data_IF_049637704111
#
_entry.id   IF_049637704111
#
_cell.length_a   1.000
_cell.length_b   1.000
_cell.length_c   1.000
_cell.angle_alpha   90.00
_cell.angle_beta   90.00
_cell.angle_gamma   90.00
#
_symmetry.space_group_name_H-M   'P 1'
#
loop_
_entity.id
_entity.type
_entity.pdbx_description
1 polymer ?
#
# COMPACT_ATOMS: atom_id res chain seq x y z
N UNK A 1 56.93 40.97 -25.83
CA UNK A 1 55.65 41.78 -26.50
C UNK A 1 54.43 41.21 -25.43
N UNK A 2 53.97 41.70 -24.01
CA UNK A 2 52.65 41.52 -23.23
C UNK A 2 51.63 40.21 -23.59
N UNK A 3 51.70 39.68 -22.25
CA UNK A 3 50.59 39.71 -21.43
C UNK A 3 49.42 38.95 -21.91
N UNK A 4 48.22 37.99 -21.16
CA UNK A 4 48.31 38.24 -19.62
C UNK A 4 47.30 36.69 -19.32
N UNK A 5 47.08 35.59 -18.25
CA UNK A 5 46.38 35.12 -17.46
C UNK A 5 44.75 35.68 -17.05
N UNK A 6 44.55 34.69 -16.61
CA UNK A 6 43.73 33.59 -17.30
C UNK A 6 41.92 33.67 -17.40
N UNK A 7 41.25 32.26 -17.91
CA UNK A 7 40.00 32.13 -17.44
C UNK A 7 39.00 31.01 -17.77
N UNK A 8 38.96 30.37 -16.23
CA UNK A 8 38.00 29.21 -15.96
C UNK A 8 37.05 29.72 -16.97
N UNK A 9 35.78 28.94 -17.91
CA UNK A 9 34.70 28.51 -18.15
C UNK A 9 34.30 27.03 -17.86
N UNK A 10 33.85 26.98 -16.07
CA UNK A 10 33.19 25.91 -15.71
C UNK A 10 31.31 25.80 -16.24
N UNK A 11 31.74 25.04 -17.27
CA UNK A 11 29.80 24.77 -18.19
C UNK A 11 29.33 24.31 -16.91
N UNK A 12 28.28 25.63 -15.80
CA UNK A 12 27.42 25.55 -14.96
C UNK A 12 26.38 24.78 -15.47
N UNK A 13 25.96 23.59 -15.72
CA UNK A 13 24.86 22.76 -16.01
C UNK A 13 23.99 23.62 -14.39
N UNK A 14 23.30 24.72 -14.51
CA UNK A 14 22.59 25.17 -13.04
C UNK A 14 21.25 24.42 -12.99
N UNK A 15 21.16 23.87 -12.47
CA UNK A 15 19.58 23.06 -11.95
C UNK A 15 18.93 24.45 -10.76
N UNK A 16 18.03 24.91 -11.67
CA UNK A 16 17.29 26.07 -11.08
C UNK A 16 16.22 24.96 -9.24
N UNK A 17 16.96 25.63 -8.42
CA UNK A 17 16.01 24.68 -7.03
C UNK A 17 15.11 25.86 -6.46
N UNK A 18 13.74 25.46 -7.24
CA UNK A 18 13.34 25.72 -5.62
C UNK A 18 12.66 24.64 -4.54
N UNK A 19 12.41 24.65 -3.68
CA UNK A 19 11.97 23.34 -2.71
C UNK A 19 13.04 21.94 -2.44
N UNK A 20 14.30 21.87 -2.92
CA UNK A 20 15.42 21.11 -2.16
C UNK A 20 14.94 19.51 -2.87
N UNK A 21 14.18 19.32 -3.22
CA UNK A 21 14.03 17.86 -4.11
C UNK A 21 14.38 17.94 -5.99
N UNK A 22 15.13 17.22 -6.19
CA UNK A 22 15.24 17.18 -7.49
C UNK A 22 14.18 16.58 -8.16
N UNK A 23 13.47 17.13 -8.88
CA UNK A 23 12.89 17.30 -10.17
C UNK A 23 13.33 15.79 -10.84
N UNK A 24 12.82 14.79 -11.07
CA UNK A 24 13.53 14.07 -12.30
C UNK A 24 13.05 14.67 -13.57
N UNK A 25 13.91 14.80 -14.57
CA UNK A 25 13.68 15.28 -15.78
C UNK A 25 12.79 14.62 -16.45
N UNK A 26 11.39 15.44 -16.73
CA UNK A 26 10.64 14.73 -17.55
C UNK A 26 10.98 14.61 -18.90
N UNK A 27 10.88 12.78 -19.70
CA UNK A 27 11.69 12.55 -20.27
C UNK A 27 10.59 13.15 -21.56
N UNK A 28 11.46 12.84 -22.68
CA UNK A 28 10.99 13.68 -23.89
C UNK A 28 9.78 13.08 -24.87
N UNK A 29 8.62 13.55 -25.13
CA UNK A 29 7.23 12.44 -25.64
C UNK A 29 6.44 11.87 -24.34
N UNK A 30 6.62 12.26 -22.94
CA UNK A 30 5.93 11.96 -22.17
C UNK A 30 4.27 12.66 -22.24
N UNK A 31 3.65 12.19 -22.24
CA UNK A 31 2.39 12.34 -21.90
C UNK A 31 1.42 12.64 -20.62
N UNK A 32 0.66 13.60 -20.39
CA UNK A 32 -0.21 13.52 -19.43
C UNK A 32 -1.72 14.65 -19.35
N UNK A 33 -2.55 13.91 -18.68
CA UNK A 33 -4.03 14.32 -18.84
C UNK A 33 -4.29 15.51 -17.64
N UNK A 34 -5.09 16.55 -18.16
CA UNK A 34 -5.09 17.51 -17.09
C UNK A 34 -6.39 18.05 -17.48
N UNK A 35 -7.65 18.49 -16.26
CA UNK A 35 -8.71 19.21 -15.85
C UNK A 35 -9.42 17.77 -15.95
N UNK A 36 -9.08 16.74 -15.85
CA UNK A 36 -10.39 15.63 -15.28
C UNK A 36 -9.94 14.94 -14.19
N UNK A 37 -10.91 13.94 -13.66
CA UNK A 37 -10.45 13.05 -12.84
C UNK A 37 -9.25 11.63 -12.83
N UNK A 38 -7.89 11.49 -13.36
CA UNK A 38 -6.95 10.60 -13.67
C UNK A 38 -7.44 9.88 -14.95
N UNK A 39 -8.47 9.32 -15.23
CA UNK A 39 -8.38 8.74 -16.54
C UNK A 39 -9.26 9.54 -17.62
N UNK A 40 -10.41 10.64 -17.66
CA UNK A 40 -10.43 11.60 -18.43
C UNK A 40 -9.41 13.23 -18.20
N UNK A 41 -8.82 14.00 -19.66
CA UNK A 41 -8.71 15.11 -19.74
C UNK A 41 -8.09 15.47 -20.99
N UNK A 42 -7.44 16.86 -20.97
CA UNK A 42 -7.03 16.86 -22.20
C UNK A 42 -5.60 16.58 -22.26
N UNK A 43 -5.16 16.12 -23.23
CA UNK A 43 -3.77 15.48 -23.66
C UNK A 43 -2.75 16.74 -23.91
N UNK A 44 -1.54 16.99 -22.93
CA UNK A 44 -0.62 17.04 -22.90
C UNK A 44 0.85 16.32 -23.25
N UNK A 45 1.73 16.77 -24.30
CA UNK A 45 3.24 16.11 -24.13
C UNK A 45 4.01 16.86 -23.93
N UNK A 46 5.10 16.47 -23.26
CA UNK A 46 6.48 17.10 -23.24
C UNK A 46 6.92 17.44 -24.30
N UNK A 47 7.89 18.00 -24.66
CA UNK A 47 8.76 18.72 -26.03
C UNK A 47 9.41 19.70 -25.63
N UNK A 48 11.02 19.53 -25.91
CA UNK A 48 12.18 20.73 -25.88
C UNK A 48 11.20 21.30 -24.51
N UNK A 49 11.64 20.88 -23.81
CA UNK A 49 11.72 21.26 -22.07
C UNK A 49 10.31 21.87 -21.56
N UNK A 50 8.99 21.77 -22.71
CA UNK A 50 7.85 22.08 -22.20
C UNK A 50 7.04 20.97 -22.28
N UNK A 51 5.75 21.40 -21.16
CA UNK A 51 4.32 20.53 -21.64
C UNK A 51 3.89 21.72 -22.74
N UNK A 52 2.88 20.68 -23.78
CA UNK A 52 2.70 21.58 -25.07
C UNK A 52 1.10 21.12 -25.05
N UNK A 53 0.18 21.53 -25.89
CA UNK A 53 -1.10 20.66 -26.45
C UNK A 53 -1.20 20.27 -27.26
N UNK A 54 -2.13 19.31 -27.94
CA UNK A 54 -2.26 18.53 -29.04
C UNK A 54 -3.74 18.93 -29.78
N UNK A 55 -3.36 19.72 -30.95
CA UNK A 55 -4.88 19.87 -31.65
C UNK A 55 -5.94 18.98 -31.60
N UNK A 56 -7.29 19.04 -31.85
CA UNK A 56 -8.66 18.41 -32.30
C UNK A 56 -8.35 17.92 -33.66
N UNK A 57 -7.67 18.35 -34.50
CA UNK A 57 -7.70 18.52 -36.08
C UNK A 57 -7.09 16.84 -36.37
N UNK A 58 -7.85 15.98 -37.22
CA UNK A 58 -7.25 14.77 -37.22
C UNK A 58 -7.50 13.49 -36.15
N UNK A 59 -8.12 14.23 -35.32
CA UNK A 59 -7.77 13.82 -34.03
C UNK A 59 -8.97 12.28 -34.05
N UNK A 60 -8.82 11.32 -33.35
CA UNK A 60 -9.52 10.34 -33.28
C UNK A 60 -9.04 9.03 -32.27
N UNK A 61 -10.66 8.31 -32.37
CA UNK A 61 -10.47 6.98 -30.99
C UNK A 61 -9.07 6.51 -31.19
N UNK A 62 -8.46 5.83 -32.20
CA UNK A 62 -7.14 5.51 -32.59
C UNK A 62 -5.71 6.46 -32.09
N UNK A 63 -5.40 7.70 -31.97
CA UNK A 63 -5.12 8.95 -30.98
C UNK A 63 -5.25 8.87 -29.69
N UNK A 64 -6.77 8.19 -29.26
CA UNK A 64 -7.11 8.63 -27.88
C UNK A 64 -6.38 7.50 -27.33
N UNK A 65 -6.60 6.00 -27.96
CA UNK A 65 -6.30 4.68 -27.52
C UNK A 65 -4.66 5.01 -27.06
N UNK A 66 -3.64 5.15 -27.94
CA UNK A 66 -1.97 5.26 -28.09
C UNK A 66 -1.86 6.05 -26.84
N UNK A 67 -2.68 7.43 -26.32
CA UNK A 67 -2.47 7.61 -25.50
C UNK A 67 -2.58 7.36 -24.24
N UNK A 68 -3.74 6.62 -24.33
CA UNK A 68 -4.49 6.24 -23.21
C UNK A 68 -3.49 4.48 -22.54
N UNK A 69 -3.28 4.04 -24.03
CA UNK A 69 -1.92 2.93 -23.94
C UNK A 69 -0.46 3.31 -23.35
N UNK A 70 0.21 4.59 -23.61
CA UNK A 70 0.85 5.25 -22.98
C UNK A 70 1.03 5.57 -21.40
N UNK A 71 0.07 5.67 -21.40
CA UNK A 71 -0.67 6.18 -19.64
C UNK A 71 -0.57 4.89 -19.00
N UNK A 72 -0.45 3.90 -19.27
CA UNK A 72 -0.62 2.61 -18.69
C UNK A 72 -2.27 2.50 -18.23
N UNK A 73 -3.00 2.62 -18.88
CA UNK A 73 -4.64 2.48 -19.39
C UNK A 73 -4.86 0.84 -20.21
N UNK A 74 -5.59 0.29 -20.37
CA UNK A 74 -5.98 -0.77 -21.06
C UNK A 74 -6.45 -0.34 -22.49
N UNK A 75 -7.33 0.94 -23.06
CA UNK A 75 -7.26 1.74 -24.30
C UNK A 75 -8.20 2.90 -24.03
N UNK A 76 -8.61 3.64 -24.75
CA UNK A 76 -9.37 4.82 -25.10
C UNK A 76 -11.03 3.94 -24.92
N UNK A 77 -11.72 4.63 -23.86
CA UNK A 77 -13.55 5.16 -24.40
C UNK A 77 -13.39 6.03 -25.48
N UNK A 78 -12.92 7.07 -25.29
CA UNK A 78 -13.62 8.34 -25.87
C UNK A 78 -12.49 8.94 -26.71
N UNK A 79 -12.26 9.52 -27.63
CA UNK A 79 -11.36 10.67 -28.08
C UNK A 79 -12.71 12.17 -27.98
N UNK A 80 -11.96 13.27 -27.11
CA UNK A 80 -12.67 14.56 -26.81
C UNK A 80 -12.14 15.63 -27.63
N UNK A 81 -12.56 16.04 -28.05
CA UNK A 81 -12.52 17.37 -28.70
C UNK A 81 -13.30 18.87 -28.38
N UNK A 82 -12.55 20.18 -28.91
CA UNK A 82 -13.16 21.21 -28.45
C UNK A 82 -12.70 21.99 -27.43
N UNK A 83 -11.35 21.67 -26.72
CA UNK A 83 -11.30 22.13 -25.24
C UNK A 83 -11.93 21.64 -24.16
N UNK A 84 -13.11 21.01 -24.30
CA UNK A 84 -13.66 20.03 -23.84
C UNK A 84 -13.43 20.15 -21.90
N UNK A 85 -12.16 19.48 -21.70
CA UNK A 85 -11.53 19.48 -20.63
C UNK A 85 -10.57 20.76 -20.04
N UNK A 86 -10.89 21.73 -20.64
CA UNK A 86 -10.87 23.39 -20.77
C UNK A 86 -9.37 23.65 -21.48
N UNK A 87 -9.01 24.85 -21.91
CA UNK A 87 -8.20 25.32 -22.56
C UNK A 87 -7.15 24.95 -22.11
N UNK A 88 -5.62 24.44 -22.50
CA UNK A 88 -4.19 24.71 -22.32
C UNK A 88 -3.70 26.42 -22.09
N UNK A 89 -2.32 26.13 -22.46
CA UNK A 89 -2.00 27.71 -22.49
C UNK A 89 -0.71 27.36 -23.03
N UNK A 90 -0.02 28.14 -23.70
CA UNK A 90 1.16 27.83 -24.36
C UNK A 90 1.28 27.37 -25.64
N UNK A 91 1.86 26.55 -26.03
CA UNK A 91 2.35 26.42 -27.49
C UNK A 91 1.04 25.00 -27.85
N UNK A 92 1.02 25.15 -29.07
CA UNK A 92 -0.21 24.10 -29.56
C UNK A 92 1.38 23.36 -30.79
N UNK A 93 1.57 21.80 -30.51
CA UNK A 93 2.88 21.59 -31.17
C UNK A 93 2.75 20.34 -31.71
N UNK A 94 1.35 19.62 -31.70
CA UNK A 94 0.62 18.86 -32.84
C UNK A 94 -0.39 19.01 -33.08
N UNK A 95 -0.32 18.75 -34.88
CA UNK A 95 -1.91 19.12 -35.62
C UNK A 95 -1.76 17.79 -36.15
N UNK A 96 -2.88 17.55 -36.89
CA UNK A 96 -3.15 16.42 -37.88
C UNK A 96 -2.91 15.10 -36.98
N UNK A 97 -3.19 14.66 -36.08
CA UNK A 97 -2.46 13.65 -35.44
C UNK A 97 -3.47 12.18 -36.34
N UNK A 98 -2.59 11.12 -36.37
CA UNK A 98 -3.10 10.26 -37.26
C UNK A 98 -2.12 8.97 -36.88
N UNK A 99 -2.91 8.61 -35.85
CA UNK A 99 -2.24 6.82 -35.13
C UNK A 99 -2.98 6.09 -35.83
N UNK A 100 -2.46 5.17 -35.75
CA UNK A 100 -2.90 3.69 -36.25
C UNK A 100 -3.71 2.82 -35.28
N UNK A 101 -2.61 3.46 -33.77
CA UNK A 101 -3.78 2.89 -32.77
C UNK A 101 -2.69 1.42 -31.85
N UNK A 102 -1.56 1.68 -32.95
CA UNK A 102 -0.97 0.58 -32.06
C UNK A 102 0.70 0.73 -31.94
N UNK A 103 1.01 2.20 -32.14
CA UNK A 103 2.19 3.07 -31.80
C UNK A 103 2.26 2.95 -30.20
N UNK A 104 3.56 3.09 -29.59
CA UNK A 104 4.16 2.82 -28.59
C UNK A 104 3.90 4.30 -27.89
N UNK A 105 3.88 5.23 -28.56
CA UNK A 105 3.45 6.63 -27.93
C UNK A 105 3.20 7.69 -29.14
N UNK A 106 2.45 8.56 -28.59
CA UNK A 106 2.04 9.66 -29.47
C UNK A 106 2.93 10.36 -30.54
N UNK A 107 3.64 10.78 -30.16
CA UNK A 107 5.39 11.47 -30.68
C UNK A 107 5.42 10.49 -31.74
N UNK A 108 4.63 8.95 -31.68
CA UNK A 108 4.93 8.04 -33.05
C UNK A 108 3.91 8.03 -34.39
N UNK A 109 2.80 8.81 -33.80
CA UNK A 109 1.53 9.18 -34.59
C UNK A 109 2.44 10.02 -35.88
N UNK A 110 1.49 9.64 -36.74
CA UNK A 110 1.95 10.69 -38.28
C UNK A 110 1.08 12.01 -37.64
N UNK A 111 1.88 13.30 -37.95
CA UNK A 111 1.31 14.50 -37.89
C UNK A 111 1.91 15.66 -38.84
N UNK A 112 1.36 16.85 -38.90
CA UNK A 112 2.31 18.23 -39.69
C UNK A 112 3.47 18.07 -39.27
N UNK A 113 4.10 17.87 -38.37
CA UNK A 113 5.37 18.18 -37.97
C UNK A 113 5.68 19.56 -36.31
N UNK A 114 6.62 19.26 -35.86
CA UNK A 114 6.61 20.27 -34.36
C UNK A 114 6.59 21.75 -34.50
N UNK A 115 5.10 21.99 -33.63
CA UNK A 115 4.98 23.28 -33.36
C UNK A 115 4.20 23.97 -35.25
N UNK A 116 3.98 23.47 -36.12
CA UNK A 116 3.29 23.39 -37.38
C UNK A 116 1.68 22.85 -37.14
N UNK A 117 0.72 24.24 -36.97
CA UNK A 117 -0.57 24.33 -36.48
C UNK A 117 -1.23 25.38 -36.79
N UNK A 118 -2.66 25.45 -37.03
CA UNK A 118 -3.47 26.45 -37.08
C UNK A 118 -4.55 26.90 -36.12
N UNK A 119 -4.58 25.75 -35.47
CA UNK A 119 -5.54 25.71 -34.10
C UNK A 119 -5.17 26.64 -33.12
N UNK A 120 -6.35 26.94 -32.12
CA UNK A 120 -6.28 27.40 -31.17
C UNK A 120 -6.92 26.80 -30.15
N UNK A 121 -6.81 27.10 -28.52
CA UNK A 121 -6.80 26.59 -27.48
C UNK A 121 -8.38 25.85 -27.08
N UNK A 122 -9.26 26.31 -28.14
CA UNK A 122 -10.46 25.99 -28.21
C UNK A 122 -10.69 24.73 -29.05
N UNK A 123 -9.40 24.15 -29.83
CA UNK A 123 -8.95 23.02 -30.27
C UNK A 123 -8.14 22.15 -29.49
N UNK A 124 -7.82 22.11 -28.17
CA UNK A 124 -7.02 21.05 -27.57
C UNK A 124 -7.60 19.81 -27.54
N UNK A 125 -6.81 18.50 -28.27
CA UNK A 125 -7.84 17.55 -27.75
C UNK A 125 -7.80 16.77 -26.53
N UNK A 126 -8.90 16.11 -26.50
CA UNK A 126 -8.60 14.99 -25.61
C UNK A 126 -9.07 13.88 -24.99
N UNK A 127 -9.03 13.10 -23.85
CA UNK A 127 -9.42 11.46 -23.97
C UNK A 127 -10.34 11.57 -22.97
N UNK A 128 -11.14 10.15 -22.90
CA UNK A 128 -11.51 9.43 -21.72
C UNK A 128 -10.86 8.07 -22.20
N UNK A 129 -10.03 8.04 -20.96
CA UNK A 129 -9.32 6.54 -20.69
C UNK A 129 -10.35 5.72 -20.27
N UNK A 130 -10.20 4.20 -20.27
CA UNK A 130 -10.71 2.83 -19.68
C UNK A 130 -10.49 3.22 -18.21
N UNK A 131 -10.52 2.22 -17.34
CA UNK A 131 -9.56 2.50 -16.13
C UNK A 131 -8.32 1.85 -16.36
N UNK A 132 -6.97 2.01 -15.43
CA UNK A 132 -6.14 2.08 -15.49
C UNK A 132 -5.85 0.35 -15.71
N UNK A 133 -4.87 -0.45 -15.88
CA UNK A 133 -4.32 -1.54 -16.02
C UNK A 133 -3.97 -1.90 -14.53
N UNK A 134 -4.86 -1.55 -14.01
CA UNK A 134 -4.62 -1.92 -12.23
C UNK A 134 -4.64 -3.64 -12.38
N UNK A 135 -3.57 -3.79 -12.07
CA UNK A 135 -2.78 -5.27 -12.02
C UNK A 135 -3.63 -5.67 -11.10
N UNK A 136 -4.32 -7.04 -11.32
CA UNK A 136 -4.81 -7.45 -9.53
C UNK A 136 -3.66 -7.52 -8.68
N UNK A 137 -4.09 -7.16 -7.19
CA UNK A 137 -2.82 -7.44 -6.35
C UNK A 137 -3.41 -8.48 -5.33
N UNK A 138 -2.94 -9.50 -4.60
CA UNK A 138 -2.50 -10.24 -3.56
C UNK A 138 -1.83 -9.67 -2.76
N UNK A 139 -2.53 -9.74 -1.42
CA UNK A 139 -2.20 -9.27 -0.14
C UNK A 139 -2.99 -10.01 1.02
N UNK A 140 -1.61 -11.14 1.42
CA UNK A 140 -1.76 -11.94 2.30
C UNK A 140 -1.58 -11.27 4.08
N UNK A 141 -2.88 -11.58 4.51
CA UNK A 141 -2.71 -10.72 6.26
C UNK A 141 -1.93 -11.91 6.93
N UNK A 142 -1.85 -11.66 8.40
CA UNK A 142 -1.63 -12.15 9.42
C UNK A 142 -2.95 -12.87 10.31
N UNK A 143 -2.84 -14.04 11.20
CA UNK A 143 -4.23 -14.34 11.12
C UNK A 143 -4.97 -13.07 12.07
N UNK A 144 -6.45 -13.37 11.85
CA UNK A 144 -7.35 -12.83 12.81
C UNK A 144 -7.28 -13.28 14.22
N UNK A 145 -6.41 -11.97 14.76
CA UNK A 145 -6.51 -12.30 16.50
C UNK A 145 -7.39 -13.08 17.38
N UNK A 146 -8.49 -12.46 17.12
CA UNK A 146 -9.93 -12.73 17.80
C UNK A 146 -9.54 -14.11 17.85
N UNK A 147 -9.96 -14.91 16.32
CA UNK A 147 -9.86 -16.15 16.36
C UNK A 147 -9.48 -16.92 16.62
N UNK A 148 -7.88 -16.79 17.10
CA UNK A 148 -6.84 -17.03 17.26
C UNK A 148 -6.94 -17.39 18.78
N UNK A 149 -7.45 -16.33 19.59
CA UNK A 149 -7.31 -15.89 20.82
C UNK A 149 -8.46 -16.92 21.87
N UNK A 150 -9.93 -16.71 21.02
CA UNK A 150 -10.91 -16.95 21.41
C UNK A 150 -11.52 -19.00 20.93
N UNK A 151 -11.24 -18.81 20.02
CA UNK A 151 -11.31 -20.36 19.29
C UNK A 151 -10.23 -21.02 18.69
N UNK A 152 -9.30 -20.61 18.97
CA UNK A 152 -8.12 -21.69 19.04
C UNK A 152 -7.73 -21.32 17.40
N UNK A 153 -8.13 -20.78 16.74
CA UNK A 153 -8.50 -21.21 14.75
C UNK A 153 -6.86 -20.31 14.32
N UNK A 154 -6.02 -20.77 13.22
CA UNK A 154 -4.98 -19.81 12.70
C UNK A 154 -6.04 -19.28 11.49
N UNK A 155 -7.10 -18.61 11.29
CA UNK A 155 -7.65 -17.97 10.23
C UNK A 155 -6.88 -16.76 9.54
N UNK A 156 -6.40 -16.79 8.22
CA UNK A 156 -5.75 -16.01 7.37
C UNK A 156 -6.58 -15.43 6.88
N UNK A 157 -6.36 -14.04 6.27
CA UNK A 157 -6.82 -13.30 4.67
C UNK A 157 -6.30 -12.91 3.67
N UNK A 158 -6.59 -13.70 2.17
CA UNK A 158 -6.60 -12.89 1.26
C UNK A 158 -7.31 -12.00 0.60
N UNK A 159 -6.72 -11.32 0.41
CA UNK A 159 -7.14 -9.59 0.25
C UNK A 159 -6.86 -9.60 -1.17
N UNK A 160 -8.03 -10.13 -2.06
CA UNK A 160 -7.40 -9.61 -3.51
C UNK A 160 -8.06 -8.43 -3.92
N UNK A 161 -7.39 -7.25 -4.41
CA UNK A 161 -7.90 -5.94 -5.28
C UNK A 161 -7.49 -5.35 -6.12
N UNK A 162 -8.31 -4.75 -7.22
CA UNK A 162 -7.74 -4.67 -8.60
C UNK A 162 -8.92 -3.82 -9.47
N UNK A 163 -9.05 -4.30 -10.79
CA UNK A 163 -10.32 -3.38 -11.54
C UNK A 163 -11.73 -4.43 -11.17
N UNK A 164 -12.86 -3.73 -11.43
CA UNK A 164 -13.83 -4.52 -11.35
C UNK A 164 -13.97 -5.56 -11.62
N UNK A 165 -13.78 -6.01 -13.28
CA UNK A 165 -14.16 -6.94 -13.53
C UNK A 165 -12.96 -8.41 -13.78
N UNK A 166 -12.24 -7.79 -12.73
CA UNK A 166 -10.44 -8.54 -13.06
C UNK A 166 -10.98 -9.26 -11.31
N UNK A 167 -11.54 -8.18 -10.59
CA UNK A 167 -11.13 -9.28 -9.03
C UNK A 167 -12.91 -10.33 -9.26
N UNK A 168 -13.40 -9.69 -10.28
CA UNK A 168 -14.90 -9.99 -10.30
C UNK A 168 -14.89 -12.01 -10.48
N UNK A 169 -14.11 -11.99 -11.43
CA UNK A 169 -13.78 -12.94 -12.72
C UNK A 169 -12.22 -13.89 -11.69
N UNK A 170 -11.80 -13.05 -10.80
CA UNK A 170 -10.72 -13.35 -9.80
C UNK A 170 -11.08 -15.20 -9.23
N UNK A 171 -9.89 -16.07 -9.00
CA UNK A 171 -10.19 -17.09 -7.91
C UNK A 171 -9.18 -17.60 -7.17
N UNK A 172 -9.07 -17.72 -5.83
CA UNK A 172 -7.82 -17.85 -5.01
C UNK A 172 -8.01 -19.20 -4.45
N UNK A 173 -6.74 -19.32 -4.75
CA UNK A 173 -6.51 -21.47 -4.04
C UNK A 173 -5.28 -21.16 -3.27
N UNK A 174 -5.19 -21.58 -2.12
CA UNK A 174 -4.23 -21.25 -0.89
C UNK A 174 -3.93 -23.28 -0.73
N UNK A 175 -2.56 -23.40 -0.38
CA UNK A 175 -2.02 -24.42 0.28
C UNK A 175 -0.54 -24.49 0.61
N UNK A 176 -0.55 -25.34 1.10
CA UNK A 176 0.70 -25.96 2.08
C UNK A 176 1.21 -26.93 1.83
N UNK A 177 3.04 -26.98 1.79
CA UNK A 177 3.22 -27.66 0.80
C UNK A 177 2.56 -27.84 -0.92
N UNK A 178 1.95 -29.52 -0.84
CA UNK A 178 1.43 -29.57 -1.97
C UNK A 178 -0.31 -30.17 -1.32
N UNK A 179 -0.46 -29.39 0.01
CA UNK A 179 -1.73 -30.05 0.36
C UNK A 179 -2.91 -28.82 -0.05
N UNK A 180 -3.78 -28.79 -0.33
CA UNK A 180 -4.82 -27.27 -0.39
C UNK A 180 -4.95 -27.58 0.80
N UNK A 181 -5.78 -26.21 0.96
CA UNK A 181 -6.05 -25.75 1.99
C UNK A 181 -7.76 -25.13 2.01
N UNK A 182 -8.78 -25.52 3.04
CA UNK A 182 -10.33 -24.94 2.16
C UNK A 182 -10.09 -23.07 2.47
N UNK A 183 -10.80 -22.75 1.42
CA UNK A 183 -10.62 -21.33 1.04
C UNK A 183 -12.15 -21.35 1.37
N UNK A 184 -12.71 -19.92 2.07
CA UNK A 184 -14.15 -19.75 1.79
C UNK A 184 -14.18 -18.19 2.03
N UNK A 185 -14.78 -17.42 0.76
CA UNK A 185 -15.62 -16.26 0.14
C UNK A 185 -15.73 -15.64 1.72
N UNK A 186 -15.32 -14.45 2.22
CA UNK A 186 -15.90 -13.65 2.97
C UNK A 186 -16.61 -12.37 2.26
N UNK A 187 -16.35 -11.21 3.32
CA UNK A 187 -16.91 -10.11 2.85
C UNK A 187 -16.33 -9.13 1.36
N UNK A 188 -17.24 -9.03 0.65
CA UNK A 188 -16.70 -8.15 -0.56
C UNK A 188 -17.57 -6.84 -0.40
N UNK A 189 -16.17 -5.98 -0.91
CA UNK A 189 -16.49 -4.67 -0.75
C UNK A 189 -16.56 -3.56 -2.12
N UNK A 190 -17.51 -3.72 -2.54
CA UNK A 190 -18.13 -3.47 -3.66
C UNK A 190 -17.60 -1.78 -4.18
N UNK A 191 -17.31 -0.86 -3.26
CA UNK A 191 -16.82 0.25 -3.00
C UNK A 191 -15.53 0.81 -3.25
N UNK A 192 -15.12 -0.53 -2.46
CA UNK A 192 -13.18 -0.68 -2.92
C UNK A 192 -12.50 -1.67 -3.69
N UNK A 193 -13.60 -2.23 -4.43
CA UNK A 193 -12.77 -3.42 -5.35
C UNK A 193 -12.08 -4.60 -4.72
N UNK A 194 -12.71 -5.39 -3.56
CA UNK A 194 -11.85 -5.49 -2.92
C UNK A 194 -12.65 -7.26 -2.15
N UNK A 195 -12.11 -8.06 -2.92
CA UNK A 195 -12.66 -9.63 -2.38
C UNK A 195 -11.83 -10.26 -1.38
N UNK A 196 -12.19 -10.71 -0.01
CA UNK A 196 -11.88 -10.85 0.69
C UNK A 196 -11.90 -12.68 1.30
N UNK A 197 -11.00 -13.50 1.52
CA UNK A 197 -10.74 -14.96 1.41
C UNK A 197 -10.23 -14.96 2.78
N UNK A 198 -10.84 -16.07 3.34
CA UNK A 198 -10.79 -16.13 4.72
C UNK A 198 -10.42 -17.96 4.89
N UNK A 199 -8.79 -17.97 4.92
CA UNK A 199 -8.14 -19.43 5.00
C UNK A 199 -8.04 -20.51 6.53
N UNK A 200 -8.78 -21.12 6.98
CA UNK A 200 -8.21 -21.89 8.23
C UNK A 200 -6.98 -22.80 7.99
N UNK A 201 -5.77 -22.47 8.44
CA UNK A 201 -4.63 -23.24 8.45
C UNK A 201 -4.25 -23.91 10.32
N UNK A 202 -3.91 -25.64 9.68
CA UNK A 202 -2.93 -25.96 11.09
C UNK A 202 -2.62 -24.99 11.68
N UNK A 203 -2.75 -25.42 13.34
CA UNK A 203 -2.07 -24.31 14.17
C UNK A 203 -0.98 -24.63 14.36
N UNK A 204 -0.73 -26.28 14.57
CA UNK A 204 0.90 -26.68 15.02
C UNK A 204 1.99 -26.05 13.51
N UNK A 205 1.28 -26.70 12.70
CA UNK A 205 1.97 -26.18 11.10
C UNK A 205 2.33 -24.86 11.23
N UNK A 206 1.51 -23.70 11.54
CA UNK A 206 1.64 -22.47 11.20
C UNK A 206 2.89 -22.45 12.20
N UNK A 207 2.82 -22.61 13.54
CA UNK A 207 3.54 -22.32 14.51
C UNK A 207 5.06 -22.92 14.14
N UNK A 208 5.14 -23.94 13.51
CA UNK A 208 6.07 -24.83 13.00
C UNK A 208 7.02 -23.65 11.88
N UNK A 209 6.08 -22.89 11.59
CA UNK A 209 6.86 -22.17 10.31
C UNK A 209 6.32 -22.16 8.81
N UNK A 210 5.28 -23.55 8.53
CA UNK A 210 5.23 -23.68 7.28
C UNK A 210 4.89 -22.71 6.70
N UNK A 211 5.05 -22.53 4.90
CA UNK A 211 4.67 -21.77 4.16
C UNK A 211 3.00 -21.98 3.87
N UNK A 212 2.54 -20.52 4.21
CA UNK A 212 0.66 -20.67 3.10
C UNK A 212 1.33 -19.91 1.86
N UNK A 213 0.95 -20.26 0.89
CA UNK A 213 0.98 -19.77 -0.74
C UNK A 213 -0.37 -19.48 -0.94
N UNK A 214 -0.50 -18.72 -1.58
CA UNK A 214 -2.13 -18.52 -1.84
C UNK A 214 -1.85 -17.65 -3.71
N UNK A 215 -2.73 -18.64 -4.52
CA UNK A 215 -2.42 -17.84 -5.67
C UNK A 215 -3.89 -17.29 -6.04
N UNK A 216 -3.54 -16.49 -6.79
CA UNK A 216 -4.96 -15.45 -7.70
C UNK A 216 -4.71 -16.05 -8.81
N UNK A 217 -5.55 -16.51 -9.20
CA UNK A 217 -5.94 -17.22 -10.61
C UNK A 217 -6.67 -16.19 -11.64
N UNK A 218 -6.29 -15.70 -12.88
CA UNK A 218 -7.71 -14.93 -13.70
C UNK A 218 -6.74 -15.29 -15.23
N UNK A 219 -8.51 -15.05 -15.78
CA UNK A 219 -8.09 -15.21 -17.36
C UNK A 219 -7.52 -14.22 -18.01
N UNK A 220 -7.27 -12.92 -17.71
CA UNK A 220 -6.79 -11.83 -18.26
C UNK A 220 -5.55 -11.61 -18.13
N UNK A 221 -4.65 -12.17 -16.77
CA UNK A 221 -3.51 -11.28 -16.29
C UNK A 221 -3.15 -13.14 -15.30
N UNK A 222 -1.53 -12.73 -15.33
CA UNK A 222 -0.48 -14.13 -15.05
C UNK A 222 -0.79 -14.35 -13.38
N UNK A 223 -0.90 -15.36 -13.12
CA UNK A 223 -1.30 -15.62 -11.76
C UNK A 223 -0.26 -14.95 -10.79
N UNK A 224 -0.77 -14.68 -9.67
CA UNK A 224 -0.37 -14.05 -8.80
C UNK A 224 -0.38 -14.74 -7.21
N UNK A 225 1.09 -14.98 -7.18
CA UNK A 225 1.53 -15.77 -6.10
C UNK A 225 1.77 -15.20 -4.52
N UNK A 226 1.24 -15.07 -3.93
CA UNK A 226 2.32 -14.57 -2.46
C UNK A 226 2.12 -15.61 -1.29
N UNK A 227 3.63 -15.48 -0.47
CA UNK A 227 4.01 -16.83 0.59
C UNK A 227 3.74 -15.63 1.86
N UNK A 228 2.68 -16.76 3.40
CA UNK A 228 2.61 -15.79 3.84
C UNK A 228 2.84 -17.23 5.70
N UNK A 229 4.28 -16.87 6.25
CA UNK A 229 4.45 -17.86 7.38
C UNK A 229 4.79 -16.97 8.73
N UNK A 230 4.42 -17.89 9.57
CA UNK A 230 5.35 -17.71 10.96
C UNK A 230 6.94 -17.72 11.36
N UNK A 231 7.09 -16.09 11.71
CA UNK A 231 8.69 -16.56 11.91
C UNK A 231 8.84 -16.96 13.22
N UNK A 232 9.88 -17.54 13.65
CA UNK A 232 10.12 -18.45 14.62
C UNK A 232 10.89 -17.35 15.54
N UNK A 233 11.69 -16.30 14.79
CA UNK A 233 12.75 -15.25 15.46
C UNK A 233 13.99 -16.41 15.97
N UNK A 234 13.83 -15.58 17.38
CA UNK A 234 15.69 -17.11 18.06
C UNK A 234 14.87 -17.90 19.01
N UNK A 235 13.87 -18.30 18.43
CA UNK A 235 12.71 -19.63 19.26
C UNK A 235 12.86 -19.73 20.78
N UNK A 236 13.62 -18.81 21.25
CA UNK A 236 13.03 -18.01 22.68
C UNK A 236 11.47 -17.82 23.21
N UNK A 237 11.47 -18.05 24.12
CA UNK A 237 10.35 -17.50 24.65
C UNK A 237 10.51 -16.34 25.17
N UNK A 238 9.42 -15.09 24.71
CA UNK A 238 9.66 -13.80 25.00
C UNK A 238 9.74 -13.26 26.30
N UNK A 239 10.07 -12.03 26.80
CA UNK A 239 10.04 -11.81 27.73
C UNK A 239 8.48 -10.53 27.53
N UNK A 240 7.56 -10.57 28.52
CA UNK A 240 6.54 -9.97 28.40
C UNK A 240 6.60 -9.08 29.90
N UNK A 241 6.59 -7.68 29.66
CA UNK A 241 6.19 -6.49 31.22
C UNK A 241 4.99 -6.05 30.50
N UNK A 242 4.23 -5.31 31.86
CA UNK A 242 3.07 -4.54 31.42
C UNK A 242 3.70 -3.19 32.12
N UNK A 243 3.96 -1.55 31.96
CA UNK A 243 4.11 -0.72 32.18
C UNK A 243 2.20 -0.38 32.90
N UNK A 244 2.70 0.41 34.05
CA UNK A 244 1.40 1.19 34.54
C UNK A 244 2.02 2.61 34.41
N UNK A 245 1.03 3.43 33.89
CA UNK A 245 1.43 5.05 34.09
C UNK A 245 1.93 5.25 35.39
N UNK A 246 3.27 6.14 35.40
CA UNK A 246 3.15 6.83 37.04
C UNK A 246 2.56 7.88 37.37
N UNK A 247 1.63 8.43 36.63
CA UNK A 247 0.48 9.44 36.76
C UNK A 247 -0.94 8.94 36.77
N UNK A 248 -1.99 9.56 36.90
CA UNK A 248 -3.34 8.83 36.54
C UNK A 248 -4.18 9.85 35.91
N UNK A 249 -4.37 10.54 34.86
CA UNK A 249 -4.64 11.44 34.47
C UNK A 249 -6.32 11.03 34.44
N UNK A 250 -7.42 12.56 34.04
CA UNK A 250 -9.06 12.33 34.97
C UNK A 250 -9.69 11.57 34.14
N UNK A 251 -9.51 11.41 32.91
CA UNK A 251 -10.21 10.60 32.31
C UNK A 251 -9.97 9.40 31.62
N UNK A 252 -8.85 8.99 30.75
CA UNK A 252 -8.36 7.75 30.19
C UNK A 252 -6.84 7.20 30.59
N UNK A 253 -7.02 6.05 31.23
CA UNK A 253 -5.57 5.43 31.23
C UNK A 253 -4.93 4.63 30.11
N UNK A 254 -4.09 4.74 29.77
CA UNK A 254 -3.21 3.92 28.94
C UNK A 254 -1.97 2.82 29.32
N UNK A 255 -1.96 1.33 29.46
CA UNK A 255 -1.14 0.44 29.75
C UNK A 255 -0.26 0.04 28.60
N UNK A 256 0.99 -0.06 28.70
CA UNK A 256 1.73 -0.59 27.53
C UNK A 256 2.23 -2.47 28.07
N UNK A 257 1.92 -2.59 27.00
CA UNK A 257 2.89 -4.33 26.84
C UNK A 257 3.85 -4.62 26.05
N UNK A 258 4.91 -4.60 26.99
CA UNK A 258 5.97 -4.87 25.89
C UNK A 258 6.66 -5.99 25.57
N UNK A 259 7.08 -6.75 24.66
CA UNK A 259 6.97 -8.22 24.02
C UNK A 259 8.38 -7.62 23.51
N UNK A 260 9.33 -8.62 23.96
CA UNK A 260 10.69 -8.66 23.70
C UNK A 260 11.99 -9.74 23.64
N UNK A 261 12.53 -10.06 22.74
CA UNK A 261 13.59 -11.13 22.67
C UNK A 261 14.77 -10.58 21.85
N UNK A 262 16.20 -11.14 22.16
CA UNK A 262 17.22 -10.82 21.09
C UNK A 262 16.87 -10.82 19.65
N UNK A 263 16.21 -11.47 19.23
CA UNK A 263 15.72 -11.81 18.00
C UNK A 263 13.88 -12.26 18.08
N UNK A 264 13.66 -11.19 18.01
CA UNK A 264 11.93 -11.43 18.28
C UNK A 264 11.24 -11.70 16.65
N UNK A 265 10.47 -13.16 16.28
CA UNK A 265 9.85 -13.57 15.55
C UNK A 265 8.10 -12.69 15.48
N UNK A 266 6.97 -13.20 14.71
CA UNK A 266 6.02 -13.20 15.28
C UNK A 266 5.66 -13.56 16.30
N UNK A 267 4.57 -12.46 16.43
CA UNK A 267 3.97 -12.45 18.21
C UNK A 267 2.51 -12.01 17.70
N UNK A 268 1.60 -12.56 18.56
CA UNK A 268 0.19 -11.67 18.96
C UNK A 268 -0.30 -11.41 20.14
N UNK A 269 -0.86 -10.69 20.30
CA UNK A 269 -0.74 -9.56 21.52
C UNK A 269 -2.54 -9.08 21.42
N UNK A 270 -2.88 -9.81 22.96
CA UNK A 270 -4.33 -9.31 23.23
C UNK A 270 -4.51 -8.93 24.47
N UNK A 271 -5.24 -8.24 25.03
CA UNK A 271 -5.66 -7.94 26.25
C UNK A 271 -6.45 -8.67 26.73
N UNK A 272 -6.64 -8.93 27.95
CA UNK A 272 -7.86 -9.07 28.93
C UNK A 272 -8.09 -8.47 30.27
N UNK A 273 -9.15 -7.96 30.44
CA UNK A 273 -9.71 -7.27 31.82
C UNK A 273 -10.60 -8.29 32.86
N UNK A 274 -10.30 -8.36 33.60
CA UNK A 274 -10.80 -9.63 34.74
C UNK A 274 -11.57 -10.60 33.63
N UNK A 275 -12.62 -11.62 33.85
CA UNK A 275 -13.56 -12.04 33.30
C UNK A 275 -13.78 -11.64 31.81
N UNK A 276 -13.41 -10.95 31.34
CA UNK A 276 -14.22 -10.21 30.12
C UNK A 276 -13.47 -11.23 28.54
N UNK A 277 -14.03 -11.14 27.57
CA UNK A 277 -13.65 -12.03 26.41
C UNK A 277 -12.10 -10.74 26.11
N UNK A 278 -11.54 -11.41 25.32
CA UNK A 278 -10.35 -10.55 24.71
C UNK A 278 -10.60 -9.14 23.87
N UNK A 279 -9.63 -8.32 24.40
CA UNK A 279 -10.17 -7.03 23.60
C UNK A 279 -8.66 -6.93 22.68
N UNK A 280 -8.96 -6.29 21.35
CA UNK A 280 -7.25 -5.72 20.53
C UNK A 280 -6.86 -4.74 21.11
N UNK A 281 -5.72 -4.55 21.32
CA UNK A 281 -5.04 -3.29 21.40
C UNK A 281 -4.36 -2.65 20.46
N UNK A 282 -3.80 -1.73 20.22
CA UNK A 282 -2.67 -1.19 19.29
C UNK A 282 -1.37 -1.49 19.12
N UNK A 283 -0.97 -2.28 18.21
CA UNK A 283 0.24 -3.03 18.69
C UNK A 283 1.48 -2.20 17.41
N UNK A 284 2.33 -1.68 17.83
CA UNK A 284 3.23 -1.42 17.15
C UNK A 284 4.20 -2.15 15.76
N UNK A 285 4.54 -1.51 14.94
CA UNK A 285 5.42 -2.43 14.58
C UNK A 285 6.47 -2.85 15.41
N UNK A 286 7.60 -3.63 14.67
CA UNK A 286 8.76 -3.99 16.12
C UNK A 286 9.79 -3.22 15.68
N UNK A 287 10.44 -2.87 16.68
CA UNK A 287 11.68 -1.82 17.58
C UNK A 287 12.83 -2.28 17.80
N UNK A 288 13.35 -1.98 16.72
CA UNK A 288 15.03 -2.86 16.64
C UNK A 288 16.04 -1.94 17.68
N UNK A 289 16.60 -2.85 18.87
CA UNK A 289 17.92 -2.02 19.91
C UNK A 289 18.86 -3.05 19.84
N UNK A 290 19.88 -2.09 19.99
CA UNK A 290 21.73 -3.18 20.06
C UNK A 290 21.14 -4.31 19.67
N UNK A 291 20.85 -5.41 20.88
CA UNK A 291 20.76 -6.41 21.24
C UNK A 291 19.15 -7.09 21.62
N UNK A 292 18.47 -5.85 20.97
CA UNK A 292 17.18 -6.67 21.69
C UNK A 292 15.94 -6.17 20.31
N UNK A 293 14.78 -7.16 20.33
CA UNK A 293 14.12 -6.42 19.21
C UNK A 293 12.19 -6.76 20.26
N UNK A 294 12.10 -5.56 20.34
CA UNK A 294 10.51 -5.61 20.94
C UNK A 294 9.25 -5.12 19.67
N UNK A 295 8.02 -5.79 20.16
CA UNK A 295 6.71 -5.07 20.19
C UNK A 295 6.22 -4.58 21.45
N UNK A 296 5.34 -3.16 20.94
CA UNK A 296 4.68 -2.50 22.43
C UNK A 296 3.23 -2.73 21.66
N UNK A 297 2.00 -3.15 22.87
CA UNK A 297 1.10 -3.05 22.23
C UNK A 297 0.22 -2.01 23.55
N UNK A 298 -0.78 -1.40 23.12
CA UNK A 298 -1.20 -0.43 24.23
C UNK A 298 -2.80 -0.51 24.28
N UNK A 299 -3.24 -0.82 25.49
CA UNK A 299 -4.73 -0.62 25.95
C UNK A 299 -5.03 0.76 26.19
N UNK A 300 -6.09 1.42 26.13
CA UNK A 300 -6.41 2.05 26.81
C UNK A 300 -8.07 1.84 26.86
N UNK A 301 -8.21 2.59 28.12
CA UNK A 301 -9.67 1.82 29.20
C UNK A 301 -9.96 3.08 30.11
N UNK A 302 -11.13 3.74 30.23
CA UNK A 302 -11.67 4.39 31.43
C UNK A 302 -10.63 4.47 32.84
N UNK A 303 -10.59 5.51 33.78
CA UNK A 303 -10.14 5.45 34.64
C UNK A 303 -10.92 4.58 35.58
N UNK A 304 -12.33 4.44 35.61
CA UNK A 304 -13.42 3.78 36.68
C UNK A 304 -12.48 2.40 36.61
N UNK A 305 -13.04 1.84 35.00
CA UNK A 305 -12.06 0.65 34.70
C UNK A 305 -10.50 0.01 35.52
N UNK A 306 -9.85 1.04 35.26
CA UNK A 306 -8.53 0.61 35.71
C UNK A 306 -8.68 1.10 37.50
N UNK A 307 -9.19 1.18 38.14
CA UNK A 307 -9.60 1.39 39.40
C UNK A 307 -10.32 0.73 40.13
N UNK A 308 -10.51 -0.48 39.23
CA UNK A 308 -11.79 -1.02 39.76
C UNK A 308 -10.78 -2.69 40.29
N UNK A 309 -10.78 -2.60 41.80
CA UNK A 309 -9.87 -3.72 41.84
C UNK A 309 -10.27 -5.21 41.84
N UNK A 310 -11.48 -5.23 41.04
CA UNK A 310 -11.84 -6.83 40.90
C UNK A 310 -11.25 -6.86 39.29
N UNK A 311 -10.58 -5.66 38.52
CA UNK A 311 -10.80 -6.03 37.61
C UNK A 311 -8.58 -5.97 37.11
N UNK A 312 -8.55 -7.61 37.11
CA UNK A 312 -6.88 -7.88 36.64
C UNK A 312 -6.83 -7.28 35.45
N UNK A 313 -5.69 -6.68 34.54
CA UNK A 313 -5.83 -6.39 33.16
C UNK A 313 -4.29 -7.60 33.18
N UNK A 314 -4.76 -8.08 32.36
CA UNK A 314 -3.30 -9.13 31.45
C UNK A 314 -3.27 -8.71 29.84
N UNK A 315 -1.85 -9.01 29.76
CA UNK A 315 -1.58 -9.09 28.28
C UNK A 315 -0.97 -10.65 27.95
N UNK A 316 -1.95 -10.99 27.18
CA UNK A 316 -1.96 -12.65 26.54
C UNK A 316 -0.94 -12.46 25.18
N UNK A 317 -0.25 -13.29 25.60
CA UNK A 317 0.82 -13.46 24.00
C UNK A 317 1.60 -14.65 23.46
N UNK A 318 1.18 -14.82 22.44
CA UNK A 318 0.76 -16.48 21.34
C UNK A 318 1.85 -16.01 20.78
N UNK A 319 3.06 -16.92 20.79
CA UNK A 319 4.38 -17.10 20.06
C UNK A 319 4.89 -18.54 19.82
N UNK A 320 5.75 -18.73 18.73
CA UNK A 320 6.01 -19.96 18.50
C UNK A 320 6.92 -21.27 19.37
N UNK A 321 7.21 -20.37 20.65
CA UNK A 321 7.62 -21.27 21.55
C UNK A 321 6.72 -21.63 23.15
N UNK A 322 5.02 -21.69 22.97
CA UNK A 322 4.40 -21.66 23.84
C UNK A 322 4.46 -23.46 24.78
N UNK A 323 4.68 -23.40 25.88
CA UNK A 323 4.56 -24.98 26.52
C UNK A 323 3.39 -25.40 26.21
N UNK A 324 2.04 -25.03 26.25
CA UNK A 324 0.92 -25.19 25.93
C UNK A 324 0.20 -24.44 24.57
N UNK A 325 0.01 -25.25 22.94
CA UNK A 325 -0.42 -24.25 22.23
C UNK A 325 -1.63 -23.54 22.05
N UNK A 326 -2.35 -23.98 23.08
CA UNK A 326 -3.63 -23.92 23.25
C UNK A 326 -4.30 -22.53 24.26
N UNK A 327 -2.48 -21.87 25.16
CA UNK A 327 -3.28 -21.06 26.33
C UNK A 327 -2.03 -20.28 25.97
N UNK A 328 -2.33 -19.14 25.90
CA UNK A 328 -1.49 -18.05 25.54
C UNK A 328 -0.22 -17.79 27.19
N UNK A 329 0.97 -17.15 26.80
CA UNK A 329 1.76 -16.40 27.98
C UNK A 329 0.96 -15.11 28.76
N UNK A 330 0.70 -15.14 29.56
CA UNK A 330 -0.10 -14.05 30.62
C UNK A 330 0.63 -13.69 31.22
N UNK A 331 0.55 -12.08 31.44
CA UNK A 331 0.93 -11.20 32.49
C UNK A 331 0.13 -10.20 32.58
N UNK A 332 0.11 -10.69 34.44
CA UNK A 332 -0.99 -9.40 34.70
C UNK A 332 -0.54 -8.63 35.26
N UNK A 333 -0.49 -7.01 35.21
CA UNK A 333 -0.56 -5.94 35.50
C UNK A 333 -0.33 -5.90 37.27
N UNK A 334 0.85 -5.41 37.45
CA UNK A 334 1.20 -5.58 39.40
C UNK A 334 0.91 -3.76 39.56
N UNK A 335 -0.09 -3.80 39.96
CA UNK A 335 -0.71 -1.68 40.46
C UNK A 335 0.56 -1.21 41.37
N UNK A 336 1.14 -2.16 41.97
CA UNK A 336 1.81 -1.71 42.77
C UNK A 336 3.76 -1.25 42.13
N UNK A 337 3.95 -1.71 41.06
CA UNK A 337 5.29 -1.75 40.11
C UNK A 337 4.92 0.16 39.21
N UNK A 338 4.79 0.90 40.00
CA UNK A 338 4.52 2.25 39.24
C UNK A 338 6.48 2.73 38.45
N UNK A 339 6.41 3.23 37.44
CA UNK A 339 7.93 3.80 37.11
C UNK A 339 7.85 4.74 37.15
N UNK A 340 8.88 4.40 38.79
CA UNK A 340 9.85 5.81 39.19
C UNK A 340 10.65 6.42 38.07
N UNK A 341 10.63 7.37 37.08
CA UNK A 341 11.18 8.32 36.70
C UNK A 341 11.82 9.06 36.94
N UNK A 342 13.01 8.88 37.45
CA UNK A 342 13.92 10.11 38.13
C UNK A 342 14.38 10.68 36.87
N UNK A 343 14.04 12.06 36.33
CA UNK A 343 14.73 12.79 35.70
C UNK A 343 16.04 13.59 36.56
N UNK A 344 17.40 12.82 36.00
CA UNK A 344 18.37 13.61 36.57
C UNK A 344 18.40 14.49 35.06
#
# INVERSE_FOLDING_TARGET
>A
MYLLWPLLFVSAQGSIKIDGRPRQPTLEGSVRLVGGLASPGRVEIYHDGQWVTVCDDGWDLAGAQVVCCQMGFSGAINAVFGGYFGAGCGPIWMDYVKCNGSESSLSKCSFRGWGVYDCTHKKDAGVVCKTAKFSLKLNLKQPIEQELFVNGKVVLEAVVSGDIEAVKEASVSCKVKDKPLITVPGTTDSSQFIKVHKITVDREKWFDGEKVTCTVHSNNSRDIEQEIFFDKGDGRKPSVVIYSPGYIPADNISLVCEVSSPKLGNVYIMWKAGDRPYIKGSTSAPIHQKDSTSVLSILTMTKEEYENPSTTITCAVIHANMDNMSSPLQVSSDRSKQLEVSCD
#
